data_IF_670299359763
#
_entry.id   IF_670299359763
#
_cell.length_a   1.000
_cell.length_b   1.000
_cell.length_c   1.000
_cell.angle_alpha   90.00
_cell.angle_beta   90.00
_cell.angle_gamma   90.00
#
_symmetry.space_group_name_H-M   'P 1'
#
loop_
_entity.id
_entity.type
_entity.pdbx_description
1 polymer ?
#
# COMPACT_ATOMS: atom_id res chain seq x y z
N UNK A 1 17.85 -11.90 -31.11
CA UNK A 1 18.26 -10.83 -29.95
C UNK A 1 16.82 -11.04 -29.55
N UNK A 2 16.49 -11.43 -28.04
CA UNK A 2 15.00 -11.24 -27.52
C UNK A 2 14.95 -10.40 -25.83
N UNK A 3 16.14 -9.60 -26.22
CA UNK A 3 16.76 -9.05 -24.31
C UNK A 3 15.86 -7.76 -24.27
N UNK A 4 15.20 -6.96 -25.62
CA UNK A 4 14.78 -5.67 -25.33
C UNK A 4 13.09 -5.87 -25.15
N UNK A 5 12.32 -6.87 -24.90
CA UNK A 5 11.29 -6.93 -24.57
C UNK A 5 10.77 -7.06 -23.37
N UNK A 6 11.59 -7.26 -22.10
CA UNK A 6 11.15 -7.38 -21.03
C UNK A 6 11.26 -6.03 -20.36
N UNK A 7 12.72 -5.26 -21.11
CA UNK A 7 12.93 -3.72 -20.31
C UNK A 7 11.20 -2.95 -20.55
N UNK A 8 10.90 -2.88 -21.60
CA UNK A 8 9.75 -2.21 -21.89
C UNK A 8 8.03 -2.26 -21.05
N UNK A 9 8.49 -3.60 -20.75
CA UNK A 9 7.40 -4.20 -20.03
C UNK A 9 7.15 -3.51 -18.45
N UNK A 10 8.87 -3.64 -18.34
CA UNK A 10 9.17 -2.94 -16.77
C UNK A 10 8.80 -1.65 -16.70
N UNK A 11 9.01 -0.62 -17.60
CA UNK A 11 8.60 0.47 -17.70
C UNK A 11 7.16 0.91 -17.93
N UNK A 12 6.19 0.10 -17.95
CA UNK A 12 4.78 -0.09 -18.55
C UNK A 12 4.47 -0.09 -17.31
N UNK A 13 4.50 -1.00 -16.56
CA UNK A 13 4.06 -2.10 -15.15
C UNK A 13 4.14 -0.52 -13.67
N UNK A 14 5.84 -0.41 -13.84
CA UNK A 14 6.20 0.80 -12.93
C UNK A 14 5.23 2.03 -13.21
N UNK A 15 4.89 2.50 -14.13
CA UNK A 15 3.78 3.77 -14.77
C UNK A 15 2.40 3.33 -14.04
N UNK A 16 2.04 2.14 -14.83
CA UNK A 16 0.34 1.60 -13.98
C UNK A 16 0.64 1.81 -12.55
N UNK A 17 1.64 0.87 -11.60
CA UNK A 17 1.73 0.90 -10.40
C UNK A 17 1.48 2.35 -9.62
N UNK A 18 2.26 3.17 -10.44
CA UNK A 18 2.65 4.72 -10.24
C UNK A 18 1.10 5.36 -10.18
N UNK A 19 0.22 4.95 -11.54
CA UNK A 19 -0.95 5.44 -11.79
C UNK A 19 -2.51 4.76 -10.77
N UNK A 20 -2.09 3.94 -10.26
CA UNK A 20 -2.79 3.16 -9.23
C UNK A 20 -2.38 4.04 -7.97
N UNK A 21 -1.40 4.14 -7.49
CA UNK A 21 -1.34 5.07 -6.44
C UNK A 21 -1.76 6.44 -6.53
N UNK A 22 -1.50 7.11 -7.69
CA UNK A 22 -1.66 8.69 -7.66
C UNK A 22 -3.47 8.80 -7.29
N UNK A 23 -4.18 7.40 -8.34
CA UNK A 23 -5.95 7.41 -8.55
C UNK A 23 -6.36 7.28 -7.02
N UNK A 24 -5.42 6.77 -6.26
CA UNK A 24 -5.92 6.05 -4.38
C UNK A 24 -5.30 7.60 -3.88
N UNK A 25 -4.80 8.41 -3.77
CA UNK A 25 -4.35 10.18 -3.49
C UNK A 25 -5.69 10.60 -3.59
N UNK A 26 -5.98 10.64 -5.05
CA UNK A 26 -6.85 11.32 -5.12
C UNK A 26 -8.53 11.20 -4.43
N UNK A 27 -8.45 9.66 -4.47
CA UNK A 27 -9.88 9.64 -3.88
C UNK A 27 -9.69 10.12 -2.39
N UNK A 28 -8.10 10.29 -1.72
CA UNK A 28 -8.45 10.12 -0.25
C UNK A 28 -8.47 11.84 -0.24
N UNK A 29 -8.01 12.41 -1.24
CA UNK A 29 -8.04 14.37 -0.95
C UNK A 29 -9.85 14.67 -1.30
N UNK A 30 -10.80 13.54 -2.05
CA UNK A 30 -11.68 13.46 -2.06
C UNK A 30 -12.59 13.25 -0.94
N UNK A 31 -11.72 12.04 -0.38
CA UNK A 31 -12.89 12.05 0.98
C UNK A 31 -12.53 13.20 2.08
N UNK A 32 -11.30 13.42 2.27
CA UNK A 32 -10.71 14.54 3.09
C UNK A 32 -12.13 15.91 2.97
N UNK A 33 -11.79 15.96 1.83
CA UNK A 33 -12.62 17.45 1.42
C UNK A 33 -14.31 17.09 1.78
N UNK A 34 -14.82 15.81 1.48
CA UNK A 34 -16.22 15.65 2.03
C UNK A 34 -15.86 15.74 3.66
N UNK A 35 -15.32 15.25 4.45
CA UNK A 35 -15.09 14.90 5.74
C UNK A 35 -14.98 16.57 6.22
N UNK A 36 -14.72 17.67 5.74
CA UNK A 36 -14.31 19.17 5.76
C UNK A 36 -15.82 19.38 5.66
N UNK A 37 -16.43 18.88 4.72
CA UNK A 37 -17.50 19.66 4.60
C UNK A 37 -18.84 19.32 5.58
N UNK A 38 -18.64 18.11 6.03
CA UNK A 38 -19.41 17.47 6.74
C UNK A 38 -19.46 18.27 8.24
N UNK A 39 -18.26 17.91 8.59
CA UNK A 39 -17.71 18.89 9.58
C UNK A 39 -18.03 20.59 9.60
N UNK A 40 -18.01 21.14 8.32
CA UNK A 40 -18.23 22.77 8.60
C UNK A 40 -20.11 22.54 8.89
N UNK A 41 -20.94 21.41 7.90
CA UNK A 41 -22.42 21.28 8.39
C UNK A 41 -22.55 21.20 9.76
N UNK A 42 -21.98 20.58 10.34
CA UNK A 42 -21.87 19.76 11.78
C UNK A 42 -21.59 21.10 12.93
N UNK A 43 -20.71 21.98 12.49
CA UNK A 43 -20.32 23.41 13.70
C UNK A 43 -21.02 24.31 13.12
N UNK A 44 -22.11 24.47 11.93
CA UNK A 44 -23.31 25.66 11.50
C UNK A 44 -24.54 25.09 12.00
N UNK A 45 -24.77 23.53 12.36
CA UNK A 45 -25.60 22.93 12.80
C UNK A 45 -25.83 23.22 14.92
N UNK A 46 -24.64 22.71 14.99
CA UNK A 46 -24.26 23.17 16.75
C UNK A 46 -24.04 24.44 17.14
N UNK A 47 -23.21 25.27 16.44
CA UNK A 47 -22.95 26.89 16.57
C UNK A 47 -21.66 26.64 17.05
N UNK A 48 -20.94 27.95 17.22
CA UNK A 48 -19.87 27.99 17.53
C UNK A 48 -18.97 27.91 18.82
N UNK A 49 -19.92 28.54 19.96
CA UNK A 49 -20.37 28.59 21.13
C UNK A 49 -21.37 27.32 21.93
N UNK A 50 -21.65 26.21 20.78
CA UNK A 50 -22.64 24.94 21.15
C UNK A 50 -24.28 26.16 21.50
N UNK A 51 -24.58 26.76 20.61
CA UNK A 51 -25.67 28.03 21.42
C UNK A 51 -26.92 27.45 20.80
N UNK A 52 -26.96 26.44 19.45
CA UNK A 52 -27.53 25.74 18.56
C UNK A 52 -28.57 26.65 17.98
N UNK A 53 -27.77 27.52 16.92
CA UNK A 53 -28.50 28.76 16.58
C UNK A 53 -29.70 28.84 15.66
N UNK A 54 -29.92 27.50 15.57
CA UNK A 54 -31.52 27.13 14.49
C UNK A 54 -32.55 26.68 15.43
N UNK A 55 -32.19 26.88 16.88
CA UNK A 55 -33.02 26.07 18.48
C UNK A 55 -33.92 25.02 17.88
N UNK A 56 -32.85 23.34 17.22
CA UNK A 56 -34.03 22.34 16.78
C UNK A 56 -34.12 21.48 18.06
N UNK A 57 -35.69 21.31 18.19
CA UNK A 57 -36.19 20.25 18.55
C UNK A 57 -35.43 19.08 18.79
N UNK A 58 -35.76 18.38 19.90
CA UNK A 58 -35.18 17.32 20.30
C UNK A 58 -35.20 16.25 19.52
N UNK A 59 -36.28 16.07 18.96
CA UNK A 59 -36.15 14.96 17.23
C UNK A 59 -35.16 15.40 16.04
N UNK A 60 -34.91 16.73 15.99
CA UNK A 60 -34.40 17.03 14.97
C UNK A 60 -32.93 16.66 15.55
N UNK A 61 -32.41 17.33 16.83
CA UNK A 61 -31.17 16.73 17.50
C UNK A 61 -30.58 15.60 17.40
N UNK A 62 -31.54 14.43 17.60
CA UNK A 62 -31.58 13.60 17.66
C UNK A 62 -30.92 12.94 16.45
N UNK A 63 -31.97 12.94 15.60
CA UNK A 63 -31.82 12.60 13.66
C UNK A 63 -30.39 13.74 13.34
N UNK A 64 -29.83 13.98 13.75
CA UNK A 64 -28.58 14.87 13.58
C UNK A 64 -27.72 13.98 14.45
N UNK A 65 -27.69 13.73 15.53
CA UNK A 65 -26.97 12.82 15.47
C UNK A 65 -26.55 11.78 15.14
N UNK A 66 -28.10 10.70 14.47
CA UNK A 66 -28.14 9.97 13.93
C UNK A 66 -26.70 9.55 12.78
N UNK A 67 -27.34 11.15 12.16
CA UNK A 67 -26.43 11.17 10.66
C UNK A 67 -25.17 11.50 10.74
N UNK A 68 -24.99 12.41 11.76
CA UNK A 68 -23.11 11.99 12.25
C UNK A 68 -22.38 10.83 12.26
N UNK A 69 -23.51 10.05 13.09
CA UNK A 69 -23.01 8.66 13.33
C UNK A 69 -22.73 7.96 11.99
N UNK A 70 -23.55 8.01 11.48
CA UNK A 70 -23.88 7.22 9.39
C UNK A 70 -23.00 7.55 8.70
N UNK A 71 -22.64 9.23 8.61
CA UNK A 71 -21.38 9.77 8.02
C UNK A 71 -20.11 9.17 8.28
N UNK A 72 -19.87 8.89 10.12
CA UNK A 72 -18.71 8.23 10.34
C UNK A 72 -18.61 7.22 10.27
N UNK A 73 -19.27 6.26 10.26
CA UNK A 73 -19.57 4.92 9.79
C UNK A 73 -19.24 4.72 8.26
N UNK A 74 -19.74 5.56 7.57
CA UNK A 74 -19.54 5.74 6.31
C UNK A 74 -17.93 5.93 5.76
N UNK A 75 -16.91 7.54 6.37
CA UNK A 75 -15.88 8.04 6.46
C UNK A 75 -14.97 6.20 6.77
N UNK A 76 -15.52 5.48 7.65
CA UNK A 76 -14.65 4.83 8.60
C UNK A 76 -14.36 3.55 7.22
N UNK A 77 -15.64 3.01 6.56
CA UNK A 77 -15.44 2.08 5.32
C UNK A 77 -14.47 2.51 4.26
N UNK A 78 -14.99 3.49 3.96
CA UNK A 78 -14.00 4.26 2.89
C UNK A 78 -12.87 4.22 2.83
N UNK A 79 -12.23 4.49 4.17
CA UNK A 79 -10.68 4.73 4.46
C UNK A 79 -9.78 3.36 4.93
N UNK A 80 -11.11 2.15 4.88
CA UNK A 80 -10.68 0.93 5.27
C UNK A 80 -10.32 0.30 3.67
N UNK A 81 -11.64 0.48 2.81
CA UNK A 81 -11.41 0.26 1.50
C UNK A 81 -9.78 0.81 0.67
N UNK A 82 -9.35 2.13 0.45
CA UNK A 82 -8.52 2.74 0.65
C UNK A 82 -6.96 1.81 0.87
N UNK A 83 -7.42 1.61 2.46
CA UNK A 83 -6.03 0.76 2.96
C UNK A 83 -6.00 -0.68 2.04
N UNK A 84 -7.27 -1.15 1.46
CA UNK A 84 -7.17 -2.77 0.95
C UNK A 84 -6.43 -2.24 -0.45
N UNK A 85 -6.93 -1.19 -1.01
CA UNK A 85 -6.42 -1.42 -2.40
C UNK A 85 -4.87 -0.53 -2.37
N UNK A 86 -4.02 -0.36 -1.26
CA UNK A 86 -2.66 0.23 -1.35
C UNK A 86 -2.07 -1.38 -0.90
N UNK A 87 -2.46 -1.89 -0.21
CA UNK A 87 -1.95 -3.54 0.21
C UNK A 87 -1.91 -4.25 -1.17
N UNK A 88 -3.23 -4.32 -2.02
CA UNK A 88 -3.30 -4.66 -3.23
C UNK A 88 -2.25 -4.23 -4.14
N UNK A 89 -1.79 -3.03 -4.28
CA UNK A 89 -1.18 -2.16 -5.14
C UNK A 89 0.52 -2.71 -4.51
N UNK A 90 0.63 -2.66 -3.27
CA UNK A 90 2.19 -3.36 -2.43
C UNK A 90 1.71 -4.62 -2.68
N UNK A 91 1.23 -5.82 -2.70
CA UNK A 91 1.59 -6.96 -3.29
C UNK A 91 2.09 -7.51 -4.87
N UNK A 92 1.29 -6.29 -5.59
CA UNK A 92 1.76 -6.70 -7.18
C UNK A 92 2.97 -6.19 -7.10
N UNK A 93 3.57 -4.91 -6.20
CA UNK A 93 5.06 -4.83 -6.29
C UNK A 93 6.14 -5.79 -5.93
N UNK A 94 5.27 -6.72 -5.10
CA UNK A 94 6.12 -7.83 -4.85
C UNK A 94 6.66 -9.10 -5.47
N UNK A 95 5.13 -9.51 -6.41
CA UNK A 95 5.43 -10.33 -7.25
C UNK A 95 5.98 -10.40 -8.72
N UNK A 96 6.24 -8.64 -8.70
CA UNK A 96 7.03 -8.34 -9.96
C UNK A 96 8.19 -7.78 -9.62
N UNK A 97 8.84 -7.96 -8.30
CA UNK A 97 10.46 -7.51 -7.99
C UNK A 97 10.94 -9.18 -8.92
N UNK A 98 11.75 -9.13 -9.83
CA UNK A 98 12.81 -10.33 -9.91
C UNK A 98 13.55 -10.94 -8.80
N UNK A 99 13.41 -11.68 -8.62
CA UNK A 99 14.60 -12.51 -7.38
C UNK A 99 16.11 -12.08 -8.06
N UNK A 100 16.81 -11.22 -7.55
CA UNK A 100 18.50 -10.96 -7.09
C UNK A 100 18.66 -12.58 -7.19
N UNK A 101 18.81 -13.20 -8.31
CA UNK A 101 19.90 -13.96 -8.47
C UNK A 101 21.50 -13.48 -7.83
N UNK A 102 22.27 -13.95 -7.19
CA UNK A 102 23.80 -13.33 -6.99
C UNK A 102 24.35 -13.54 -8.41
N UNK A 103 24.51 -12.68 -9.31
CA UNK A 103 25.61 -13.09 -10.01
C UNK A 103 27.15 -13.74 -9.58
N UNK A 104 27.40 -14.91 -9.42
CA UNK A 104 28.61 -15.87 -9.06
C UNK A 104 29.31 -15.03 -11.04
N UNK A 105 30.18 -14.18 -11.34
CA UNK A 105 30.80 -13.88 -11.90
C UNK A 105 32.33 -14.51 -11.29
N UNK A 106 32.84 -15.58 -11.74
CA UNK A 106 34.49 -15.91 -12.16
C UNK A 106 34.43 -16.16 -13.61
N UNK A 107 35.19 -15.32 -14.18
CA UNK A 107 35.78 -15.84 -15.60
C UNK A 107 36.66 -16.36 -15.60
N UNK A 108 37.13 -17.06 -16.77
CA UNK A 108 38.26 -18.21 -17.11
C UNK A 108 39.40 -18.19 -16.14
N UNK A 109 39.81 -19.93 -16.34
CA UNK A 109 41.56 -20.40 -16.25
C UNK A 109 42.86 -19.49 -17.30
N UNK A 110 44.17 -19.26 -16.77
CA UNK A 110 44.78 -20.50 -16.90
C UNK A 110 45.98 -20.33 -15.75
N UNK A 111 46.84 -22.03 -15.25
CA UNK A 111 47.55 -22.16 -14.89
C UNK A 111 48.19 -23.35 -13.67
N UNK A 112 49.04 -24.20 -14.10
CA UNK A 112 49.42 -25.76 -13.63
C UNK A 112 49.59 -25.70 -12.33
N UNK A 113 49.54 -26.74 -11.65
CA UNK A 113 51.06 -27.32 -10.75
C UNK A 113 50.00 -26.95 -8.66
N UNK A 114 50.31 -28.86 -8.54
CA UNK A 114 51.01 -29.36 -8.05
C UNK A 114 50.26 -29.07 -5.97
N UNK A 115 49.89 -30.31 -5.34
CA UNK A 115 50.06 -30.41 -3.80
C UNK A 115 48.86 -30.14 -3.13
N UNK A 116 48.14 -31.76 -2.77
CA UNK A 116 48.55 -32.70 -1.88
C UNK A 116 48.05 -31.71 -0.56
N UNK A 117 46.92 -32.67 -0.21
CA UNK A 117 45.90 -32.98 1.21
C UNK A 117 45.50 -31.84 2.03
N UNK A 118 43.82 -31.51 2.41
CA UNK A 118 43.46 -31.73 3.56
C UNK A 118 41.78 -32.08 2.98
N UNK A 119 41.58 -33.48 4.15
CA UNK A 119 39.80 -34.08 4.38
C UNK A 119 39.05 -33.17 4.26
N UNK A 120 37.99 -33.07 3.66
CA UNK A 120 36.49 -33.15 3.98
C UNK A 120 35.70 -33.15 5.22
N UNK A 121 35.93 -32.76 6.31
CA UNK A 121 34.53 -32.56 6.97
C UNK A 121 33.66 -31.48 6.89
N UNK A 122 32.46 -31.89 6.17
CA UNK A 122 31.27 -30.50 6.37
C UNK A 122 30.52 -31.20 6.96
N UNK A 123 30.53 -30.87 8.64
CA UNK A 123 29.14 -31.28 9.51
C UNK A 123 28.18 -31.54 9.29
N UNK A 124 27.68 -31.61 7.95
CA UNK A 124 26.31 -31.56 7.49
C UNK A 124 25.98 -33.31 6.67
N UNK A 125 26.53 -33.86 7.32
CA UNK A 125 26.17 -35.64 6.85
C UNK A 125 25.08 -35.72 8.33
N UNK A 126 23.96 -36.10 7.70
CA UNK A 126 22.83 -37.12 8.48
C UNK A 126 22.33 -36.01 9.57
N UNK A 127 21.29 -34.95 8.42
CA UNK A 127 19.81 -35.42 9.39
C UNK A 127 18.81 -35.85 8.20
N UNK A 128 18.59 -37.16 8.05
CA UNK A 128 17.52 -37.64 7.68
C UNK A 128 16.64 -38.57 8.49
N UNK A 129 15.37 -38.44 8.89
CA UNK A 129 14.24 -38.36 9.96
C UNK A 129 14.24 -38.52 11.62
#
# INVERSE_FOLDING_TARGET
MPYENYRKNSDSLDDTLTQLVKSIAVEEEALATLMQAEANKTLAFVGKDRDLPTQPSSSEFIQFNQTVTKILDSILMVEWMLAKKIDSVKQFQYLYQPSHKPSHKKEGHPGKDSGFFEDEHDPNDDIDY
#
